data_IF_104096527436
#
_entry.id   IF_104096527436
#
_cell.length_a   1.000
_cell.length_b   1.000
_cell.length_c   1.000
_cell.angle_alpha   90.00
_cell.angle_beta   90.00
_cell.angle_gamma   90.00
#
_symmetry.space_group_name_H-M   'P 1'
#
loop_
_entity.id
_entity.type
_entity.pdbx_description
1 polymer ?
#
# COMPACT_ATOMS: atom_id res chain seq x y z
N UNK A 1 -5.81 31.68 -27.38
CA UNK A 1 -4.49 30.43 -27.84
C UNK A 1 -4.23 29.11 -26.77
N UNK A 2 -4.80 28.21 -26.72
CA UNK A 2 -4.54 27.10 -25.42
C UNK A 2 -3.68 26.38 -26.17
N UNK A 3 -2.33 26.06 -25.33
CA UNK A 3 -1.08 25.20 -25.86
C UNK A 3 -1.86 24.09 -25.37
N UNK A 4 -2.06 23.05 -26.30
CA UNK A 4 -2.27 21.58 -26.32
C UNK A 4 -0.94 20.97 -25.92
N UNK A 5 -0.57 20.72 -24.40
CA UNK A 5 0.76 19.30 -23.89
C UNK A 5 0.05 18.20 -24.68
N UNK A 6 0.92 18.14 -25.59
CA UNK A 6 1.05 16.61 -26.35
C UNK A 6 1.56 15.27 -25.88
N UNK A 7 0.76 14.35 -25.48
CA UNK A 7 1.41 13.08 -25.54
C UNK A 7 1.95 12.40 -26.71
N UNK A 8 3.08 11.57 -26.70
CA UNK A 8 3.42 10.97 -27.79
C UNK A 8 4.00 9.35 -27.59
N UNK A 9 3.65 8.40 -28.41
CA UNK A 9 4.20 6.91 -28.26
C UNK A 9 5.10 7.24 -29.73
N UNK A 10 6.54 6.19 -28.97
CA UNK A 10 7.86 6.09 -29.66
C UNK A 10 7.32 4.40 -30.30
N UNK A 11 8.44 3.62 -31.04
CA UNK A 11 8.37 3.24 -32.22
C UNK A 11 7.85 1.94 -30.92
N UNK A 12 8.54 1.56 -29.68
CA UNK A 12 8.25 0.65 -29.10
C UNK A 12 7.29 0.39 -27.84
N UNK A 13 6.32 1.06 -28.63
CA UNK A 13 5.30 1.34 -27.49
C UNK A 13 5.30 2.54 -26.02
N UNK A 14 6.39 2.94 -25.93
CA UNK A 14 5.84 3.61 -25.02
C UNK A 14 5.64 5.02 -25.02
N UNK A 15 4.79 5.65 -23.86
CA UNK A 15 3.85 6.74 -24.21
C UNK A 15 5.04 7.58 -23.49
N UNK A 16 5.11 8.93 -23.58
CA UNK A 16 5.46 10.32 -23.29
C UNK A 16 5.30 11.60 -23.46
N UNK A 17 5.40 11.79 -22.23
CA UNK A 17 4.61 13.55 -21.95
C UNK A 17 6.21 14.49 -22.50
N UNK A 18 5.99 15.10 -23.61
CA UNK A 18 7.43 16.27 -23.52
C UNK A 18 8.37 15.53 -23.77
N UNK A 19 9.30 15.31 -22.92
CA UNK A 19 10.64 14.53 -23.04
C UNK A 19 10.68 13.20 -21.20
N UNK A 20 9.29 13.44 -21.23
CA UNK A 20 9.53 12.34 -19.79
C UNK A 20 8.74 10.86 -20.02
N UNK A 21 8.98 9.88 -20.13
CA UNK A 21 8.88 8.39 -19.70
C UNK A 21 7.59 8.18 -19.31
N UNK A 22 6.46 7.81 -19.91
CA UNK A 22 5.11 7.58 -19.24
C UNK A 22 5.16 5.60 -18.93
N UNK A 23 5.76 5.27 -17.80
CA UNK A 23 5.64 4.15 -17.65
C UNK A 23 3.89 3.34 -17.03
N UNK A 24 2.88 3.73 -17.76
CA UNK A 24 1.81 2.96 -17.74
C UNK A 24 1.14 2.45 -19.37
N UNK A 25 0.95 0.59 -19.00
CA UNK A 25 1.19 -0.08 -20.00
C UNK A 25 -0.21 0.30 -20.84
N UNK A 26 -1.32 0.43 -20.37
CA UNK A 26 -2.52 0.84 -21.35
C UNK A 26 -3.19 1.92 -20.77
N UNK A 27 -3.47 3.08 -21.95
CA UNK A 27 -4.34 3.90 -22.09
C UNK A 27 -5.65 3.61 -21.87
N UNK A 28 -6.37 2.19 -21.73
CA UNK A 28 -7.40 1.54 -22.06
C UNK A 28 -7.31 0.93 -20.43
N UNK A 29 -6.35 0.75 -19.69
CA UNK A 29 -6.37 -0.09 -18.51
C UNK A 29 -6.87 1.00 -17.38
N UNK A 30 -5.83 2.44 -17.97
CA UNK A 30 -6.03 3.54 -17.22
C UNK A 30 -7.09 3.93 -16.72
N UNK A 31 -7.60 4.05 -17.95
CA UNK A 31 -9.25 4.81 -18.41
C UNK A 31 -10.02 4.10 -17.65
N UNK A 32 -10.06 2.39 -17.52
CA UNK A 32 -11.34 1.55 -17.06
C UNK A 32 -10.55 1.65 -15.90
N UNK A 33 -9.52 1.54 -15.01
CA UNK A 33 -9.30 1.63 -13.37
C UNK A 33 -10.33 3.41 -12.68
N UNK A 34 -9.69 4.41 -13.71
CA UNK A 34 -10.61 5.93 -13.57
C UNK A 34 -11.93 5.77 -13.73
N UNK A 35 -12.13 5.41 -14.72
CA UNK A 35 -13.99 5.12 -14.79
C UNK A 35 -14.76 4.39 -13.55
N UNK A 36 -14.08 3.09 -12.60
CA UNK A 36 -14.64 2.24 -12.42
C UNK A 36 -14.44 3.25 -10.26
N UNK A 37 -12.82 3.90 -10.16
CA UNK A 37 -13.01 4.23 -8.87
C UNK A 37 -13.74 4.68 -8.75
N UNK A 38 -14.32 5.57 -9.44
CA UNK A 38 -15.44 6.71 -9.74
C UNK A 38 -16.82 6.70 -9.15
N UNK A 39 -17.14 5.11 -8.96
CA UNK A 39 -18.64 4.85 -8.79
C UNK A 39 -19.47 5.24 -7.58
N UNK A 40 -18.42 6.29 -7.02
CA UNK A 40 -19.13 5.88 -5.64
C UNK A 40 -19.38 7.14 -5.20
N UNK A 41 -20.56 7.69 -4.31
CA UNK A 41 -20.98 8.70 -4.47
C UNK A 41 -20.45 10.00 -3.42
N UNK A 42 -19.03 9.86 -2.58
CA UNK A 42 -18.23 10.70 -2.28
C UNK A 42 -17.34 11.66 -3.17
N UNK A 43 -17.40 12.75 -3.11
CA UNK A 43 -16.35 13.73 -3.66
C UNK A 43 -15.21 12.82 -3.76
N UNK A 44 -14.41 12.10 -4.62
CA UNK A 44 -13.19 11.65 -4.65
C UNK A 44 -12.12 12.76 -4.85
N UNK A 45 -10.87 12.65 -4.25
CA UNK A 45 -9.46 13.30 -4.07
C UNK A 45 -8.97 13.07 -5.59
N UNK A 46 -8.59 13.85 -6.35
CA UNK A 46 -8.14 14.04 -7.29
C UNK A 46 -6.89 12.64 -7.44
N UNK A 47 -7.06 11.43 -8.79
CA UNK A 47 -6.80 10.58 -8.58
C UNK A 47 -5.11 11.07 -9.35
N UNK A 48 -4.22 10.51 -8.33
CA UNK A 48 -2.97 10.58 -8.26
C UNK A 48 -2.56 10.32 -10.24
N UNK A 49 -1.98 10.95 -10.79
CA UNK A 49 -1.45 10.69 -12.18
C UNK A 49 -0.58 9.50 -11.82
N UNK A 50 0.62 9.64 -10.95
CA UNK A 50 2.09 8.71 -10.63
C UNK A 50 1.59 8.14 -9.64
N UNK A 51 2.00 6.81 -10.04
CA UNK A 51 2.22 5.46 -9.06
C UNK A 51 3.24 6.76 -7.76
N UNK A 52 2.87 5.99 -5.92
CA UNK A 52 3.48 6.53 -5.56
C UNK A 52 4.04 7.86 -4.94
N UNK A 53 2.55 8.56 -6.40
CA UNK A 53 2.90 10.16 -6.17
C UNK A 53 2.29 10.94 -4.74
N UNK A 54 1.15 10.27 -4.37
CA UNK A 54 -0.24 10.56 -3.56
C UNK A 54 0.38 9.23 -2.69
N UNK A 55 0.53 8.97 -1.25
CA UNK A 55 0.36 7.69 -0.22
C UNK A 55 -0.26 8.08 0.76
N UNK A 56 -1.68 7.48 1.13
CA UNK A 56 -1.37 7.23 2.84
C UNK A 56 -0.94 6.49 3.86
N UNK A 57 -0.88 7.29 5.19
CA UNK A 57 -0.11 6.58 5.67
C UNK A 57 -0.95 6.41 7.02
N UNK A 58 -0.91 5.02 8.00
CA UNK A 58 -1.47 4.98 9.55
C UNK A 58 -0.41 4.23 10.41
N UNK A 59 -1.28 3.94 11.94
CA UNK A 59 -0.68 3.29 12.66
C UNK A 59 -1.90 2.26 13.36
N UNK A 60 -1.66 1.05 12.97
CA UNK A 60 -2.16 0.00 13.67
C UNK A 60 -1.35 -0.30 15.21
N UNK A 61 -2.07 0.44 16.08
CA UNK A 61 -1.57 0.07 17.46
C UNK A 61 -2.16 -1.15 18.31
N UNK A 62 -1.85 -1.05 19.29
CA UNK A 62 -2.30 -2.07 20.48
C UNK A 62 -2.28 -3.53 20.18
N UNK A 63 -1.28 -3.83 19.49
CA UNK A 63 -0.84 -5.21 18.90
C UNK A 63 -0.08 -6.40 20.32
N UNK A 64 -0.33 -7.29 19.88
CA UNK A 64 0.71 -8.30 20.95
C UNK A 64 2.35 -8.38 20.90
N UNK A 65 2.80 -7.79 22.14
CA UNK A 65 4.18 -6.93 21.80
C UNK A 65 4.56 -8.60 21.45
N UNK A 66 5.87 -8.51 19.83
CA UNK A 66 6.97 -9.14 19.53
C UNK A 66 8.15 -9.77 20.24
N UNK A 67 8.67 -10.88 20.04
CA UNK A 67 9.67 -11.21 20.77
C UNK A 67 10.90 -10.13 20.25
N UNK A 68 11.28 -9.34 19.21
CA UNK A 68 11.55 -8.23 19.00
C UNK A 68 11.19 -6.61 19.48
N UNK A 69 10.24 -6.71 20.00
CA UNK A 69 9.37 -6.09 20.72
C UNK A 69 8.80 -4.99 20.05
N UNK A 70 8.29 -5.60 18.88
CA UNK A 70 7.23 -4.50 17.99
C UNK A 70 5.73 -5.13 18.31
N UNK A 71 5.39 -3.58 18.49
CA UNK A 71 3.54 -3.77 19.14
C UNK A 71 2.94 -2.78 18.34
N UNK A 72 3.27 -2.13 17.15
CA UNK A 72 2.23 -1.60 16.27
C UNK A 72 3.16 -1.88 14.55
N UNK A 73 2.17 -1.76 13.75
CA UNK A 73 2.72 -1.54 12.47
C UNK A 73 2.37 -0.40 11.45
N UNK A 74 3.15 0.22 10.95
CA UNK A 74 3.16 1.35 10.04
C UNK A 74 2.42 0.89 8.74
N UNK A 75 1.43 1.79 8.09
CA UNK A 75 0.64 1.35 7.13
C UNK A 75 1.51 2.47 6.26
N UNK A 76 1.53 2.08 5.07
CA UNK A 76 1.95 3.26 3.80
C UNK A 76 1.08 2.21 2.42
N UNK A 77 0.51 3.44 1.88
CA UNK A 77 -0.52 2.55 0.51
C UNK A 77 -0.49 3.80 -0.23
N UNK A 78 0.00 3.34 -1.65
CA UNK A 78 -0.23 4.11 -2.61
C UNK A 78 -1.54 4.24 -2.88
N UNK A 79 -1.88 5.67 -3.51
CA UNK A 79 -3.23 6.34 -3.31
C UNK A 79 -3.56 5.46 -4.93
N UNK A 80 -2.77 5.38 -5.91
CA UNK A 80 -3.13 5.25 -7.17
C UNK A 80 -3.16 3.05 -7.03
N UNK A 81 -1.97 2.67 -7.07
CA UNK A 81 -2.28 1.11 -7.75
C UNK A 81 -2.92 0.48 -6.34
N UNK A 82 -2.79 1.24 -4.91
CA UNK A 82 -3.60 0.77 -3.39
C UNK A 82 -2.36 -0.94 -3.27
N UNK A 83 -1.15 -0.39 -3.87
CA UNK A 83 0.24 -1.31 -3.88
C UNK A 83 0.64 -0.75 -2.39
N UNK A 84 0.73 -1.80 -1.04
CA UNK A 84 1.02 -1.15 0.83
C UNK A 84 2.03 -1.62 0.97
N UNK A 85 2.72 -1.06 1.90
CA UNK A 85 4.04 -1.67 2.84
C UNK A 85 3.59 -1.71 4.14
N UNK A 86 3.56 -2.90 4.80
CA UNK A 86 3.65 -3.12 6.47
C UNK A 86 4.90 -3.02 6.69
N UNK A 87 5.05 -2.03 7.74
CA UNK A 87 6.30 -1.66 8.46
C UNK A 87 5.81 -2.00 9.90
N UNK A 88 6.68 -3.46 10.86
CA UNK A 88 6.79 -3.61 11.84
C UNK A 88 7.54 -2.01 12.99
N UNK A 89 6.72 -1.84 14.22
CA UNK A 89 7.42 -0.64 14.86
C UNK A 89 7.03 -0.83 16.03
N UNK A 90 7.60 0.25 16.49
CA UNK A 90 7.39 0.44 18.06
C UNK A 90 6.45 1.65 18.34
N UNK A 91 5.43 1.89 19.09
CA UNK A 91 4.54 2.96 19.59
C UNK A 91 5.65 4.01 20.06
N UNK A 92 6.56 3.53 21.04
CA UNK A 92 7.37 4.45 21.53
C UNK A 92 8.87 4.72 20.62
N UNK A 93 8.48 4.55 19.34
CA UNK A 93 9.74 5.00 18.44
C UNK A 93 9.55 6.11 18.50
N UNK A 94 11.21 6.90 18.57
CA UNK A 94 10.98 8.41 18.16
C UNK A 94 11.25 8.86 16.91
N UNK A 95 10.36 10.32 16.62
CA UNK A 95 10.03 10.06 15.05
C UNK A 95 11.14 10.45 14.59
N UNK A 96 12.40 10.50 14.47
CA UNK A 96 13.84 10.45 14.31
C UNK A 96 13.96 9.02 14.10
N UNK A 97 13.71 7.72 14.53
CA UNK A 97 13.64 6.56 14.31
C UNK A 97 12.39 5.96 13.40
N UNK A 98 11.39 6.75 13.34
CA UNK A 98 10.14 6.70 12.17
C UNK A 98 10.55 7.12 11.09
N UNK A 99 11.10 8.26 10.58
CA UNK A 99 11.90 8.92 9.56
C UNK A 99 12.98 7.74 8.43
N UNK A 100 14.18 7.20 9.73
CA UNK A 100 15.19 6.27 9.22
C UNK A 100 14.00 5.34 8.64
N UNK A 101 13.10 4.55 9.07
CA UNK A 101 12.58 3.30 8.54
C UNK A 101 11.88 4.04 7.23
N UNK A 102 11.06 5.25 7.11
CA UNK A 102 10.54 5.80 5.83
C UNK A 102 11.68 5.92 4.39
N UNK A 103 12.22 6.38 5.24
CA UNK A 103 14.01 5.93 4.04
C UNK A 103 14.02 5.10 3.69
N UNK A 104 14.48 4.05 4.23
CA UNK A 104 15.02 2.78 4.41
C UNK A 104 13.98 2.12 3.30
N UNK A 105 12.50 2.28 3.96
CA UNK A 105 11.18 1.21 3.21
C UNK A 105 10.35 1.58 2.60
N UNK A 106 10.65 2.98 2.12
CA UNK A 106 9.32 4.14 1.43
C UNK A 106 10.14 4.85 0.17
N UNK A 107 11.37 5.81 0.76
CA UNK A 107 11.87 6.70 -0.22
C UNK A 107 12.77 5.80 -0.64
N UNK A 108 13.37 5.06 -0.52
CA UNK A 108 14.31 4.29 -1.40
C UNK A 108 14.09 3.66 -2.45
N UNK A 109 12.95 2.99 -2.79
CA UNK A 109 12.33 2.03 -3.33
C UNK A 109 11.50 2.80 -4.65
N UNK A 110 10.35 3.77 -4.28
CA UNK A 110 9.18 4.62 -4.95
C UNK A 110 10.18 6.75 -4.76
N UNK A 111 10.75 6.94 -4.04
CA UNK A 111 11.29 8.32 -3.66
C UNK A 111 10.18 9.05 -3.03
N UNK A 112 10.18 10.60 -3.05
CA UNK A 112 9.61 11.27 -1.91
C UNK A 112 7.89 12.03 -2.88
N UNK A 113 6.96 11.42 -2.02
CA UNK A 113 5.83 11.34 -2.66
C UNK A 113 5.99 13.10 -2.54
N UNK A 114 4.87 13.32 -3.27
CA UNK A 114 4.07 14.91 -3.38
C UNK A 114 3.07 15.19 -2.15
N UNK A 115 3.04 14.08 -2.25
CA UNK A 115 1.54 14.42 -0.85
C UNK A 115 1.14 13.48 0.06
N UNK A 116 1.16 13.61 1.12
CA UNK A 116 0.88 12.12 2.33
C UNK A 116 -0.25 12.60 3.07
N UNK A 117 -1.24 11.62 2.98
CA UNK A 117 -2.64 11.68 3.43
C UNK A 117 -2.14 10.94 5.28
N UNK A 118 -2.81 11.05 6.19
CA UNK A 118 -2.79 10.82 7.65
C UNK A 118 -3.66 11.12 8.51
N UNK A 119 -4.15 10.37 9.16
CA UNK A 119 -4.68 10.43 10.45
C UNK A 119 -3.65 12.03 10.99
N UNK A 120 -4.61 12.33 12.66
CA UNK A 120 -4.08 12.97 13.58
C UNK A 120 -3.49 12.55 14.56
N UNK A 121 -2.42 11.60 14.14
CA UNK A 121 -1.30 11.02 15.18
C UNK A 121 -0.83 12.09 15.90
N UNK A 122 -0.44 12.58 16.45
CA UNK A 122 0.99 13.20 17.23
C UNK A 122 2.34 12.78 16.71
N UNK A 123 2.71 12.14 16.27
CA UNK A 123 3.91 11.68 15.44
C UNK A 123 4.05 12.66 14.07
N UNK A 124 2.53 12.45 13.38
CA UNK A 124 2.06 12.44 12.02
C UNK A 124 1.97 14.14 12.20
N UNK A 125 1.43 14.96 13.42
CA UNK A 125 1.37 15.99 13.93
C UNK A 125 2.42 16.92 14.57
N UNK A 126 3.31 16.26 14.58
CA UNK A 126 4.62 16.88 15.33
C UNK A 126 5.17 18.42 14.37
N UNK A 127 6.00 18.99 14.89
CA UNK A 127 6.55 20.12 13.99
C UNK A 127 7.81 19.71 13.50
N UNK A 128 8.68 18.45 13.61
CA UNK A 128 9.63 17.56 13.35
C UNK A 128 9.57 17.31 12.19
N UNK A 129 7.83 16.46 12.11
CA UNK A 129 7.03 15.52 10.68
C UNK A 129 6.92 16.75 9.97
N UNK A 130 6.49 17.37 10.23
CA UNK A 130 6.06 18.84 8.97
C UNK A 130 7.03 19.48 8.39
N UNK A 131 7.98 19.84 9.56
CA UNK A 131 9.24 20.80 8.80
C UNK A 131 9.84 19.54 7.57
N UNK A 132 10.11 18.25 7.96
CA UNK A 132 10.68 17.99 7.00
C UNK A 132 9.97 17.39 5.80
N UNK A 133 8.31 17.34 6.20
CA UNK A 133 7.83 16.89 5.16
C UNK A 133 7.78 17.75 4.06
N UNK A 134 7.51 19.31 4.28
CA UNK A 134 7.73 20.30 3.70
C UNK A 134 9.58 20.68 3.06
N UNK A 135 10.59 20.22 3.93
CA UNK A 135 11.86 20.13 2.75
C UNK A 135 12.21 18.83 1.98
N UNK A 136 11.19 17.95 1.96
CA UNK A 136 11.39 17.15 1.13
C UNK A 136 10.62 17.47 0.01
N UNK A 137 9.38 18.76 0.16
CA UNK A 137 8.61 18.87 -1.25
C UNK A 137 7.20 18.28 -1.16
N UNK A 138 7.31 17.39 0.19
CA UNK A 138 5.70 16.67 0.39
C UNK A 138 4.79 17.61 0.97
N UNK A 139 3.12 17.25 0.52
CA UNK A 139 2.25 18.20 1.27
C UNK A 139 1.60 17.07 2.13
N UNK A 140 1.67 17.68 3.42
CA UNK A 140 0.32 16.88 4.68
C UNK A 140 -0.92 17.33 4.28
N UNK A 141 -1.60 16.15 4.28
CA UNK A 141 -3.06 16.33 4.22
C UNK A 141 -3.61 15.63 5.28
N UNK A 142 -4.33 15.62 6.77
CA UNK A 142 -4.59 15.20 7.80
C UNK A 142 -5.86 15.04 7.26
N UNK A 143 -6.43 14.29 7.65
CA UNK A 143 -7.91 13.59 8.01
C UNK A 143 -8.89 13.98 8.99
N UNK A 144 -10.05 14.31 9.01
CA UNK A 144 -10.55 14.75 9.78
C UNK A 144 -11.75 14.15 10.51
N UNK A 145 -11.52 13.66 12.22
CA UNK A 145 -12.58 12.55 12.64
C UNK A 145 -14.23 13.01 12.38
N UNK A 146 -14.73 14.05 11.41
CA UNK A 146 -16.26 13.84 11.10
C UNK A 146 -16.62 14.99 9.56
N UNK A 147 -15.54 14.54 9.06
CA UNK A 147 -15.91 15.07 7.53
C UNK A 147 -14.66 13.91 6.76
N UNK A 148 -16.21 13.10 6.05
CA UNK A 148 -15.51 12.14 5.40
C UNK A 148 -15.31 12.18 3.93
N UNK A 149 -15.33 13.77 3.68
CA UNK A 149 -15.23 14.45 2.21
C UNK A 149 -13.57 14.23 1.85
N UNK A 150 -12.78 14.18 2.35
CA UNK A 150 -11.20 14.58 1.83
C UNK A 150 -11.07 12.59 1.43
N UNK A 151 -11.11 11.61 1.85
CA UNK A 151 -10.67 10.39 1.59
C UNK A 151 -11.48 9.10 1.88
N UNK A 152 -13.05 9.57 1.62
CA UNK A 152 -13.80 8.24 2.11
C UNK A 152 -13.29 6.83 2.22
N UNK A 153 -13.16 6.44 0.54
CA UNK A 153 -12.54 5.51 0.02
C UNK A 153 -11.16 5.00 0.48
N UNK A 154 -9.84 5.87 0.80
CA UNK A 154 -8.91 5.38 1.98
C UNK A 154 -9.17 5.31 2.98
N UNK A 155 -9.95 5.96 3.76
CA UNK A 155 -10.67 5.52 5.09
C UNK A 155 -10.72 4.20 5.31
N UNK A 156 -11.72 3.47 4.52
CA UNK A 156 -12.60 2.58 4.41
C UNK A 156 -11.50 1.46 3.94
N UNK A 157 -10.46 1.35 3.19
CA UNK A 157 -9.48 0.94 3.09
C UNK A 157 -8.54 0.72 3.86
N UNK A 158 -8.24 1.78 4.64
CA UNK A 158 -6.91 1.16 6.00
C UNK A 158 -8.02 0.56 6.82
N UNK A 159 -8.95 0.82 7.05
CA UNK A 159 -10.02 0.31 8.22
C UNK A 159 -9.83 -1.03 7.91
N UNK A 160 -9.97 -1.56 6.87
CA UNK A 160 -10.08 -2.89 6.50
C UNK A 160 -8.84 -3.92 6.45
N UNK A 161 -7.48 -2.96 6.08
CA UNK A 161 -6.70 -3.24 6.39
C UNK A 161 -5.91 -3.49 8.23
N UNK A 162 -6.17 -2.79 8.61
CA UNK A 162 -6.07 -2.65 10.11
C UNK A 162 -6.71 -4.04 10.55
N UNK A 163 -8.25 -3.94 10.54
CA UNK A 163 -8.50 -5.05 11.11
C UNK A 163 -8.11 -6.39 10.29
N UNK A 164 -7.64 -6.62 9.15
CA UNK A 164 -6.77 -7.51 8.94
C UNK A 164 -5.69 -7.99 9.66
N UNK A 165 -4.79 -6.65 9.71
CA UNK A 165 -3.45 -7.24 10.20
C UNK A 165 -3.60 -7.37 11.66
N UNK A 166 -4.49 -6.75 12.63
CA UNK A 166 -5.05 -6.90 13.69
C UNK A 166 -5.36 -8.35 14.30
N UNK A 167 -6.16 -8.93 13.10
CA UNK A 167 -6.56 -10.42 12.96
C UNK A 167 -5.10 -11.31 12.88
N UNK A 168 -4.43 -11.15 12.05
CA UNK A 168 -3.50 -11.72 11.71
C UNK A 168 -2.34 -11.88 13.03
N UNK A 169 -2.50 -10.50 13.48
CA UNK A 169 -1.40 -10.03 14.67
C UNK A 169 -1.88 -11.01 15.80
N UNK A 170 -3.05 -11.22 15.55
CA UNK A 170 -3.74 -12.41 17.06
C UNK A 170 -3.75 -14.13 17.05
N UNK A 171 -3.73 -13.72 15.51
CA UNK A 171 -3.64 -15.36 15.31
C UNK A 171 -1.85 -15.86 15.77
N UNK A 172 -1.09 -15.08 15.24
CA UNK A 172 -0.23 -15.73 15.19
C UNK A 172 1.25 -14.49 16.67
N UNK A 173 0.51 -14.37 17.51
CA UNK A 173 0.99 -14.00 19.02
C UNK A 173 2.85 -13.85 19.21
N UNK A 174 2.90 -12.96 19.25
CA UNK A 174 4.15 -13.15 19.57
C UNK A 174 5.49 -12.83 18.71
N UNK A 175 5.06 -13.63 17.29
CA UNK A 175 5.93 -13.12 16.40
C UNK A 175 5.34 -12.95 14.87
N UNK A 176 4.01 -12.12 15.12
CA UNK A 176 3.56 -12.01 14.06
C UNK A 176 4.29 -10.88 12.90
N UNK A 177 5.28 -10.08 13.12
CA UNK A 177 6.64 -9.06 12.59
C UNK A 177 7.21 -10.00 11.74
N UNK A 178 7.57 -10.96 11.73
CA UNK A 178 8.30 -12.14 11.46
C UNK A 178 7.13 -12.50 9.58
N UNK A 179 6.32 -12.58 10.07
CA UNK A 179 5.13 -13.18 8.86
C UNK A 179 4.69 -11.75 7.73
N UNK A 180 5.09 -10.75 8.20
CA UNK A 180 4.40 -9.27 7.92
C UNK A 180 5.11 -9.02 6.39
N UNK A 181 5.85 -9.85 6.09
CA UNK A 181 6.10 -9.89 4.60
C UNK A 181 5.38 -10.46 3.87
N UNK A 182 4.74 -11.52 3.68
CA UNK A 182 3.72 -12.69 3.81
C UNK A 182 2.30 -12.10 3.55
N UNK A 183 2.17 -11.27 4.97
CA UNK A 183 0.75 -10.80 4.56
C UNK A 183 0.65 -9.69 3.84
N UNK A 184 1.94 -8.69 3.41
CA UNK A 184 1.66 -7.59 2.73
C UNK A 184 1.93 -8.24 0.99
N UNK A 185 2.83 -9.31 0.79
CA UNK A 185 2.49 -10.60 -0.36
C UNK A 185 0.98 -10.59 -0.36
N UNK A 186 0.85 -11.25 0.32
CA UNK A 186 -1.41 -11.47 0.29
C UNK A 186 -1.95 -10.87 -0.31
N UNK A 187 -1.97 -9.81 0.25
CA UNK A 187 -2.54 -8.77 0.11
C UNK A 187 -2.44 -7.39 -1.45
N UNK A 188 -1.41 -7.46 -1.62
CA UNK A 188 -0.67 -6.83 -2.83
C UNK A 188 -0.97 -7.84 -4.22
N UNK A 189 -0.86 -8.78 -3.71
CA UNK A 189 -1.04 -10.32 -4.92
C UNK A 189 -3.21 -10.42 -5.19
N UNK A 190 -3.70 -9.67 -3.62
CA UNK A 190 -5.13 -10.37 -3.96
C UNK A 190 -6.17 -9.33 -4.85
N UNK A 191 -7.03 -10.00 -5.46
CA UNK A 191 -7.68 -9.16 -6.18
C UNK A 191 -8.31 -8.14 -5.38
N UNK A 192 -8.68 -6.46 -6.17
CA UNK A 192 -9.09 -5.43 -5.00
C UNK A 192 -10.53 -4.68 -6.03
N UNK A 193 -11.71 -4.72 -5.55
CA UNK A 193 -12.84 -4.11 -6.20
C UNK A 193 -12.63 -2.80 -6.29
N UNK A 194 -11.93 -1.86 -6.42
CA UNK A 194 -11.73 -0.57 -6.47
C UNK A 194 -11.16 -0.53 -7.64
N UNK A 195 -9.88 -0.73 -7.41
CA UNK A 195 -8.87 -1.23 -8.73
C UNK A 195 -9.33 -2.08 -9.93
N UNK A 196 -10.30 -3.21 -9.72
CA UNK A 196 -10.38 -4.28 -10.59
C UNK A 196 -9.49 -4.74 -11.28
N UNK A 197 -8.57 -5.28 -10.39
CA UNK A 197 -7.04 -5.64 -10.57
C UNK A 197 -6.23 -6.11 -9.44
N UNK A 198 -5.27 -6.74 -8.98
CA UNK A 198 -4.48 -6.67 -8.38
C UNK A 198 -3.30 -5.60 -8.05
N UNK A 199 -3.15 -5.15 -6.92
CA UNK A 199 -1.87 -4.30 -6.55
C UNK A 199 -0.70 -4.44 -7.34
N UNK A 200 -0.34 -5.15 -7.24
CA UNK A 200 0.96 -5.71 -7.69
C UNK A 200 1.12 -5.75 -9.33
N UNK A 201 -0.24 -6.11 -9.60
CA UNK A 201 -0.31 -6.17 -11.42
C UNK A 201 -0.17 -4.83 -11.72
N UNK A 202 -0.95 -3.58 -10.98
CA UNK A 202 -1.47 -2.18 -11.45
C UNK A 202 0.17 -2.02 -11.19
N UNK A 203 1.16 -1.98 -9.95
CA UNK A 203 2.09 -1.48 -10.11
C UNK A 203 3.26 -1.57 -10.60
N UNK A 204 3.76 -3.26 -11.38
CA UNK A 204 4.44 -3.51 -12.12
C UNK A 204 3.76 -4.06 -13.26
N UNK A 205 2.75 -3.64 -13.72
CA UNK A 205 2.16 -3.71 -15.06
C UNK A 205 2.49 -5.69 -15.88
N UNK A 206 2.49 -6.05 -15.11
CA UNK A 206 2.21 -7.79 -15.00
C UNK A 206 1.44 -8.57 -14.10
N UNK A 207 1.04 -9.84 -14.20
CA UNK A 207 1.19 -10.82 -13.53
C UNK A 207 2.30 -10.86 -12.18
N UNK A 208 1.92 -10.94 -10.72
CA UNK A 208 2.90 -12.01 -10.06
C UNK A 208 3.19 -13.20 -10.71
N UNK A 209 4.70 -13.57 -10.38
CA UNK A 209 5.37 -15.05 -10.65
C UNK A 209 4.95 -15.00 -9.03
N UNK A 210 4.11 -16.03 -8.30
CA UNK A 210 4.24 -16.57 -7.16
C UNK A 210 4.99 -17.58 -7.35
N UNK A 211 5.77 -18.21 -6.24
CA UNK A 211 6.82 -19.23 -6.36
C UNK A 211 5.88 -20.88 -6.62
N UNK A 212 6.37 -21.37 -6.77
CA UNK A 212 5.71 -22.58 -7.51
C UNK A 212 4.52 -23.51 -7.10
N UNK A 213 4.75 -22.97 -5.51
CA UNK A 213 4.09 -23.85 -4.47
C UNK A 213 2.50 -23.18 -3.94
N UNK A 214 2.67 -22.12 -4.56
CA UNK A 214 1.58 -21.35 -4.71
C UNK A 214 0.37 -20.94 -5.12
N UNK A 215 0.51 -21.73 -6.31
CA UNK A 215 -0.80 -22.00 -7.66
C UNK A 215 -1.56 -23.21 -7.02
N UNK A 216 -2.98 -22.79 -7.30
CA UNK A 216 -4.04 -24.12 -7.20
C UNK A 216 -3.76 -24.89 -8.39
N UNK A 217 -3.18 -26.03 -8.91
CA UNK A 217 -3.36 -26.79 -9.58
C UNK A 217 -2.06 -28.16 -9.23
N UNK A 218 -3.08 -28.97 -8.58
CA UNK A 218 -2.60 -30.23 -8.66
C UNK A 218 -1.29 -30.41 -7.25
N UNK A 219 -1.97 -31.81 -6.46
CA UNK A 219 -1.05 -31.96 -5.31
C UNK A 219 0.24 -32.49 -6.14
N UNK A 220 1.36 -31.81 -5.80
CA UNK A 220 2.45 -32.41 -5.83
C UNK A 220 3.01 -31.77 -4.46
N UNK A 221 3.84 -33.13 -4.38
CA UNK A 221 4.67 -33.40 -2.66
C UNK A 221 6.04 -32.66 -3.40
N UNK A 222 6.28 -31.35 -2.68
CA UNK A 222 8.04 -30.91 -2.65
C UNK A 222 7.65 -31.13 -1.31
N UNK A 223 8.14 -32.22 -0.69
CA UNK A 223 8.73 -32.47 0.39
C UNK A 223 10.40 -31.62 0.39
N UNK A 224 9.84 -30.19 0.74
CA UNK A 224 10.85 -29.25 0.67
C UNK A 224 10.93 -28.20 1.97
N UNK A 225 11.47 -27.73 2.67
CA UNK A 225 11.98 -27.25 3.78
C UNK A 225 10.71 -26.91 4.31
N UNK A 226 11.00 -26.95 5.60
CA UNK A 226 9.53 -26.97 6.48
C UNK A 226 8.84 -24.73 6.25
N UNK A 227 9.96 -23.91 6.01
CA UNK A 227 9.89 -22.81 5.86
C UNK A 227 9.14 -22.59 4.63
N UNK A 228 8.86 -23.82 3.49
CA UNK A 228 8.14 -23.58 2.31
C UNK A 228 6.50 -23.82 3.10
N UNK A 229 6.34 -24.71 3.76
CA UNK A 229 4.89 -25.10 4.34
C UNK A 229 4.44 -23.82 4.91
N UNK A 230 5.34 -23.59 6.21
CA UNK A 230 5.40 -22.24 7.17
C UNK A 230 4.82 -21.29 6.20
N UNK A 231 5.49 -20.83 5.26
CA UNK A 231 4.85 -20.01 4.23
C UNK A 231 3.44 -19.98 3.35
N UNK A 232 3.15 -21.19 3.10
CA UNK A 232 2.06 -21.35 2.46
C UNK A 232 0.82 -21.08 3.42
N UNK A 233 0.85 -21.52 4.79
CA UNK A 233 -0.26 -21.19 5.34
C UNK A 233 -0.38 -20.00 6.35
N UNK A 234 0.64 -19.16 6.36
CA UNK A 234 0.41 -17.88 6.65
C UNK A 234 -0.21 -16.80 5.60
N UNK A 235 0.40 -17.23 3.77
CA UNK A 235 -0.45 -16.71 2.86
C UNK A 235 -1.86 -17.00 2.90
N UNK A 236 -2.21 -18.31 3.16
CA UNK A 236 -3.73 -18.68 3.05
C UNK A 236 -4.17 -17.70 4.20
N UNK A 237 -3.79 -18.02 5.70
CA UNK A 237 -4.48 -17.14 6.71
C UNK A 237 -4.46 -15.74 6.48
N UNK A 238 -3.71 -15.05 5.75
CA UNK A 238 -3.98 -13.66 5.27
C UNK A 238 -4.46 -13.45 4.23
N UNK A 239 -4.63 -14.22 3.27
CA UNK A 239 -5.96 -13.75 1.83
C UNK A 239 -7.35 -14.33 2.61
N UNK A 240 -7.17 -15.30 4.06
CA UNK A 240 -8.55 -15.47 4.65
C UNK A 240 -9.18 -13.91 5.30
N UNK A 241 -8.39 -13.99 6.40
CA UNK A 241 -8.48 -12.53 6.97
C UNK A 241 -8.77 -11.37 6.42
N UNK A 242 -7.98 -11.38 5.07
CA UNK A 242 -8.19 -10.36 3.77
C UNK A 242 -9.55 -10.36 3.33
N UNK A 243 -10.15 -11.53 3.32
CA UNK A 243 -11.78 -11.88 2.98
C UNK A 243 -13.03 -11.70 3.84
N UNK A 244 -12.32 -12.01 4.94
CA UNK A 244 -13.19 -11.84 6.43
C UNK A 244 -13.41 -10.02 6.41
N UNK A 245 -12.34 -9.64 6.62
CA UNK A 245 -12.13 -7.91 6.91
C UNK A 245 -12.96 -7.12 5.35
N UNK A 246 -13.37 -7.71 4.46
CA UNK A 246 -14.24 -7.09 3.33
C UNK A 246 -15.17 -7.59 3.65
N UNK A 247 -15.82 -8.52 4.18
CA UNK A 247 -17.42 -8.99 4.29
C UNK A 247 -18.44 -7.75 5.34
#
# INVERSE_FOLDING_TARGET
>A
DGKHTEFSVDDDGVVWFEDRLCVLIDQALHEKAMTKAHSSPFTPLEIPMWKWDEISIDFVTGLPTTQKRHDAIWVVVDRLTKSSHFLPIRKNYSISKLVEIFRQEIIRLHGTPTSIVSDRDSRFTSRFWKGLQKAWGTRLKFSTAFHPQTDGQSEKTIQTLEDMLRACALEWTGNWDEYLCLVEFAYNNSWHASIKVAPFELLYGRKCRVPICWNDVGKRLIEGPELIEITNEKVVVAKEKLKEARS
#
